data_IF_966189433073
#
_entry.id   IF_966189433073
#
_cell.length_a   1.000
_cell.length_b   1.000
_cell.length_c   1.000
_cell.angle_alpha   90.00
_cell.angle_beta   90.00
_cell.angle_gamma   90.00
#
_symmetry.space_group_name_H-M   'P 1'
#
loop_
_entity.id
_entity.type
_entity.pdbx_description
1 polymer ?
#
# COMPACT_ATOMS: atom_id res chain seq x y z
N UNK A 1 -32.62 -20.90 -38.96
CA UNK A 1 -32.35 -19.25 -38.92
C UNK A 1 -32.63 -18.68 -37.21
N UNK A 2 -33.51 -18.72 -37.04
CA UNK A 2 -33.96 -18.38 -35.50
C UNK A 2 -33.17 -18.25 -34.26
N UNK A 3 -32.65 -19.79 -34.74
CA UNK A 3 -31.95 -20.54 -33.27
C UNK A 3 -30.49 -19.97 -33.47
N UNK A 4 -29.90 -19.35 -34.33
CA UNK A 4 -28.28 -18.86 -34.70
C UNK A 4 -28.52 -17.76 -34.43
N UNK A 5 -29.55 -16.70 -34.62
CA UNK A 5 -29.71 -15.51 -34.47
C UNK A 5 -29.49 -15.07 -32.60
N UNK A 6 -30.50 -16.25 -31.84
CA UNK A 6 -30.45 -16.11 -30.74
C UNK A 6 -28.92 -16.67 -29.69
N UNK A 7 -28.41 -17.07 -30.50
CA UNK A 7 -26.74 -17.73 -30.12
C UNK A 7 -26.47 -16.60 -30.21
N UNK A 8 -26.24 -15.78 -31.53
CA UNK A 8 -25.58 -14.76 -31.77
C UNK A 8 -25.68 -13.68 -30.81
N UNK A 9 -26.59 -13.36 -30.79
CA UNK A 9 -27.32 -12.43 -29.65
C UNK A 9 -26.75 -12.49 -28.21
N UNK A 10 -26.81 -13.55 -27.77
CA UNK A 10 -26.32 -14.53 -26.28
C UNK A 10 -25.17 -14.49 -26.06
N UNK A 11 -24.16 -14.88 -27.10
CA UNK A 11 -22.87 -14.34 -27.36
C UNK A 11 -22.10 -13.05 -27.12
N UNK A 12 -23.14 -12.00 -27.70
CA UNK A 12 -22.66 -10.69 -28.13
C UNK A 12 -22.84 -10.38 -26.38
N UNK A 13 -24.15 -10.76 -25.88
CA UNK A 13 -24.54 -9.80 -24.35
C UNK A 13 -23.18 -10.88 -23.43
N UNK A 14 -23.43 -12.37 -23.76
CA UNK A 14 -21.81 -12.40 -22.62
C UNK A 14 -20.46 -11.83 -22.66
N UNK A 15 -20.36 -11.52 -23.61
CA UNK A 15 -19.20 -10.56 -24.28
C UNK A 15 -18.82 -9.50 -23.38
N UNK A 16 -20.07 -8.57 -23.46
CA UNK A 16 -20.42 -7.45 -22.96
C UNK A 16 -20.11 -7.69 -21.49
N UNK A 17 -20.91 -8.14 -21.41
CA UNK A 17 -21.57 -8.50 -19.62
C UNK A 17 -19.85 -8.90 -18.67
N UNK A 18 -19.06 -9.71 -19.22
CA UNK A 18 -17.72 -10.16 -18.89
C UNK A 18 -16.76 -8.98 -19.12
N UNK A 19 -16.82 -8.09 -19.85
CA UNK A 19 -15.65 -6.92 -19.89
C UNK A 19 -16.50 -5.66 -19.08
N UNK A 20 -17.81 -5.72 -19.22
CA UNK A 20 -18.02 -4.78 -17.71
C UNK A 20 -17.59 -5.25 -16.52
N UNK A 21 -17.14 -6.47 -16.70
CA UNK A 21 -17.11 -6.87 -15.36
C UNK A 21 -15.58 -6.97 -14.59
N UNK A 22 -14.91 -6.90 -15.85
CA UNK A 22 -13.35 -6.73 -15.21
C UNK A 22 -13.09 -5.50 -15.30
N UNK A 23 -13.60 -4.32 -16.43
CA UNK A 23 -13.61 -2.87 -15.96
C UNK A 23 -13.86 -2.52 -14.47
N UNK A 24 -15.16 -2.76 -14.15
CA UNK A 24 -15.40 -2.82 -12.29
C UNK A 24 -14.06 -3.33 -11.58
N UNK A 25 -13.62 -4.21 -11.66
CA UNK A 25 -12.48 -4.45 -10.60
C UNK A 25 -11.09 -3.99 -11.01
N UNK A 26 -10.88 -3.80 -12.26
CA UNK A 26 -9.93 -3.03 -12.78
C UNK A 26 -9.74 -1.40 -11.82
N UNK A 27 -11.28 -0.69 -11.92
CA UNK A 27 -10.94 1.04 -11.25
C UNK A 27 -11.46 0.81 -9.95
N UNK A 28 -11.81 -0.39 -8.91
CA UNK A 28 -11.70 -0.58 -7.92
C UNK A 28 -10.22 -0.54 -6.73
N UNK A 29 -9.58 -1.00 -8.19
CA UNK A 29 -8.26 -1.17 -7.98
C UNK A 29 -7.13 -0.04 -7.65
N UNK A 30 -7.51 1.11 -8.52
CA UNK A 30 -6.88 2.86 -8.29
C UNK A 30 -7.22 3.35 -7.48
N UNK A 31 -6.67 3.85 -6.53
CA UNK A 31 -6.37 4.67 -5.24
C UNK A 31 -7.26 6.40 -5.66
N UNK A 32 -8.63 6.49 -4.92
CA UNK A 32 -9.85 7.44 -5.51
C UNK A 32 -8.63 9.28 -5.42
N UNK A 33 -7.87 9.48 -4.81
CA UNK A 33 -7.67 10.33 -4.03
C UNK A 33 -5.56 10.09 -4.24
N UNK A 34 -5.56 11.24 -4.55
CA UNK A 34 -3.86 11.27 -4.62
C UNK A 34 -3.43 11.98 -3.29
N UNK A 35 -2.91 10.65 -2.45
CA UNK A 35 -2.45 10.67 -0.67
C UNK A 35 -1.30 11.70 -0.70
N UNK A 36 -0.44 11.31 -1.45
CA UNK A 36 0.80 12.50 -1.53
C UNK A 36 2.22 12.09 -0.77
N UNK A 37 1.59 10.75 0.33
CA UNK A 37 2.75 10.21 1.41
C UNK A 37 4.02 10.20 0.26
N UNK A 38 4.96 10.48 1.22
CA UNK A 38 6.01 10.13 0.91
C UNK A 38 7.26 10.04 2.29
N UNK A 39 8.65 9.50 2.40
CA UNK A 39 9.59 9.42 3.41
C UNK A 39 9.83 10.95 3.40
N UNK A 40 9.74 11.38 4.85
CA UNK A 40 11.08 12.37 5.52
C UNK A 40 12.06 12.56 5.14
N UNK A 41 12.71 13.14 4.46
CA UNK A 41 13.75 13.31 4.21
C UNK A 41 14.86 14.80 5.12
N UNK A 42 15.72 13.96 5.58
CA UNK A 42 16.58 14.83 6.55
C UNK A 42 18.13 14.70 6.15
N UNK A 43 18.69 15.69 5.40
CA UNK A 43 20.35 15.92 4.94
C UNK A 43 19.94 15.26 3.84
N UNK A 44 19.55 14.92 3.48
CA UNK A 44 18.86 14.19 1.85
C UNK A 44 19.03 12.29 1.88
N UNK A 45 18.55 12.75 3.38
CA UNK A 45 18.71 10.87 3.94
C UNK A 45 17.47 10.67 3.92
N UNK A 46 16.43 9.54 3.23
CA UNK A 46 15.41 9.33 3.61
C UNK A 46 15.04 8.72 5.10
N UNK A 47 14.31 8.70 6.02
CA UNK A 47 14.45 8.60 7.16
C UNK A 47 13.64 7.08 7.79
N UNK A 48 14.21 6.25 6.86
CA UNK A 48 13.62 4.74 7.01
C UNK A 48 15.38 3.97 7.37
N UNK A 49 15.60 3.57 8.66
CA UNK A 49 16.26 2.22 9.15
C UNK A 49 15.99 1.35 9.77
N UNK A 50 16.70 0.10 10.00
CA UNK A 50 16.73 -0.92 10.77
C UNK A 50 17.73 -0.76 12.14
N UNK A 51 17.01 -1.17 13.37
CA UNK A 51 17.83 -1.32 14.15
C UNK A 51 18.02 -3.28 14.81
N UNK A 52 19.06 -3.69 14.54
CA UNK A 52 19.96 -4.86 14.65
C UNK A 52 19.49 -5.28 16.26
N UNK A 53 19.77 -4.28 17.50
CA UNK A 53 19.64 -4.18 18.63
C UNK A 53 18.30 -4.26 19.47
N UNK A 54 17.44 -3.24 18.44
CA UNK A 54 15.86 -3.57 18.98
C UNK A 54 15.06 -4.39 18.33
N UNK A 55 15.45 -5.21 17.08
CA UNK A 55 14.81 -5.57 16.25
C UNK A 55 13.74 -4.92 15.73
N UNK A 56 14.11 -3.99 15.28
CA UNK A 56 12.61 -2.51 14.78
C UNK A 56 13.47 -2.04 13.84
N UNK A 57 12.35 -1.92 12.84
CA UNK A 57 12.23 -1.29 11.59
C UNK A 57 11.54 0.50 11.85
N UNK A 58 12.49 0.97 12.11
CA UNK A 58 11.93 2.40 12.39
C UNK A 58 12.15 3.54 10.81
N UNK A 59 10.85 3.90 10.72
CA UNK A 59 10.53 5.07 9.53
C UNK A 59 9.79 6.72 9.84
N UNK A 60 9.88 7.55 9.42
CA UNK A 60 9.25 8.59 9.23
C UNK A 60 8.57 8.96 7.36
N UNK A 61 7.07 9.37 7.91
CA UNK A 61 6.69 9.63 6.61
C UNK A 61 5.69 10.54 6.97
N UNK A 62 5.82 11.62 5.56
CA UNK A 62 5.12 12.60 5.36
C UNK A 62 3.41 12.41 4.98
N UNK A 63 3.07 13.09 5.34
CA UNK A 63 0.85 13.07 4.32
C UNK A 63 1.34 13.86 3.38
N UNK A 64 0.72 14.00 2.27
CA UNK A 64 0.20 15.14 1.46
C UNK A 64 -1.05 16.31 1.88
N UNK A 65 -1.49 17.07 0.73
CA UNK A 65 -2.41 18.00 1.27
C UNK A 65 -4.17 17.33 1.30
N UNK A 66 -4.10 16.77 0.18
CA UNK A 66 -5.54 15.81 -0.43
C UNK A 66 -6.29 15.36 0.96
N UNK A 67 -5.54 14.47 1.54
CA UNK A 67 -6.60 13.90 2.26
C UNK A 67 -5.68 13.33 3.51
N UNK A 68 -6.62 12.95 4.96
CA UNK A 68 -6.30 12.10 5.81
C UNK A 68 -5.54 11.16 5.61
N UNK A 69 -4.96 10.22 6.23
CA UNK A 69 -4.09 9.24 6.58
C UNK A 69 -4.60 8.43 8.08
N UNK A 70 -5.22 7.32 7.40
CA UNK A 70 -5.98 6.75 8.74
C UNK A 70 -5.72 5.65 9.28
N UNK A 71 -4.54 5.20 8.74
CA UNK A 71 -3.73 4.31 9.05
C UNK A 71 -2.46 3.67 7.52
N UNK A 72 -1.61 2.91 8.56
CA UNK A 72 -0.65 2.19 7.53
C UNK A 72 -0.56 0.34 7.49
N UNK A 73 0.22 0.45 6.79
CA UNK A 73 0.68 -1.55 5.95
C UNK A 73 1.83 -1.42 5.90
N UNK A 74 2.20 -1.91 6.21
CA UNK A 74 3.74 -1.88 6.62
C UNK A 74 4.25 -3.58 6.23
N UNK A 75 4.84 -3.98 5.05
CA UNK A 75 4.72 -4.95 4.47
C UNK A 75 6.83 -5.41 4.50
N UNK A 76 6.96 -6.47 4.77
CA UNK A 76 8.69 -6.21 5.16
C UNK A 76 8.83 -7.37 3.88
N UNK A 77 9.40 -7.50 2.99
CA UNK A 77 9.96 -8.66 2.53
C UNK A 77 11.49 -8.79 2.91
N UNK A 78 11.35 -9.89 3.75
CA UNK A 78 13.28 -10.54 3.79
C UNK A 78 13.27 -11.48 2.70
N UNK A 79 14.41 -11.91 3.52
CA UNK A 79 15.09 -13.15 2.24
C UNK A 79 14.60 -14.58 2.48
N UNK A 80 13.87 -15.11 3.98
CA UNK A 80 13.35 -16.17 4.14
C UNK A 80 12.07 -16.09 4.24
N UNK A 81 11.68 -14.90 4.80
CA UNK A 81 9.94 -14.49 4.91
C UNK A 81 9.50 -13.11 4.77
N UNK A 82 8.23 -12.85 4.04
CA UNK A 82 7.42 -11.54 4.46
C UNK A 82 6.76 -11.55 5.46
N UNK A 83 6.60 -10.73 6.09
CA UNK A 83 5.58 -10.29 7.19
C UNK A 83 4.73 -8.72 6.78
N UNK A 84 4.21 -8.72 7.65
CA UNK A 84 2.75 -7.59 6.98
C UNK A 84 2.68 -6.68 8.77
N UNK A 85 2.66 -5.84 8.63
CA UNK A 85 2.52 -5.15 9.80
C UNK A 85 1.59 -4.31 9.81
N UNK A 86 -0.04 -3.99 10.09
CA UNK A 86 -1.11 -3.06 10.10
C UNK A 86 -1.33 -2.06 11.25
N UNK A 87 -1.19 -0.94 11.09
CA UNK A 87 -1.17 0.36 11.90
C UNK A 87 -2.49 0.97 11.75
N UNK A 88 -3.29 0.38 12.31
CA UNK A 88 -4.97 1.28 12.03
C UNK A 88 -5.18 2.52 12.74
N UNK A 89 -4.15 2.47 14.26
CA UNK A 89 -4.56 3.54 14.97
C UNK A 89 -3.56 4.95 14.23
N UNK A 90 -2.80 4.35 13.63
CA UNK A 90 -2.02 5.77 12.74
C UNK A 90 -2.59 6.82 12.26
N UNK A 91 -2.73 8.06 13.09
CA UNK A 91 -3.51 9.05 12.45
C UNK A 91 -2.23 10.15 11.89
N UNK A 92 -2.61 10.45 10.65
CA UNK A 92 -1.83 11.31 9.91
C UNK A 92 -2.38 12.43 9.19
N UNK A 93 -2.02 13.48 10.05
CA UNK A 93 -3.16 14.52 9.54
C UNK A 93 -2.75 15.51 8.10
N UNK A 94 -3.38 16.44 7.43
CA UNK A 94 -2.88 16.70 6.25
C UNK A 94 -1.64 17.42 6.25
N UNK A 95 -0.86 17.26 5.48
CA UNK A 95 0.73 18.00 5.43
C UNK A 95 1.34 17.61 7.03
N UNK A 96 0.93 16.51 7.76
CA UNK A 96 1.72 15.78 8.66
C UNK A 96 2.71 14.79 8.89
N UNK A 97 3.39 14.66 9.94
CA UNK A 97 4.31 14.11 9.90
C UNK A 97 4.17 12.40 10.92
N UNK A 98 4.48 11.57 10.60
CA UNK A 98 4.66 10.39 11.73
C UNK A 98 5.86 9.85 11.71
N UNK A 99 6.37 9.51 13.08
CA UNK A 99 7.30 8.22 13.64
C UNK A 99 6.75 7.27 13.60
N UNK A 100 6.87 6.29 12.98
CA UNK A 100 6.28 4.63 13.15
C UNK A 100 7.77 3.65 13.56
N UNK A 101 7.21 2.83 13.84
CA UNK A 101 7.94 1.78 13.98
C UNK A 101 7.59 0.26 14.11
N UNK A 102 8.19 -1.07 13.71
CA UNK A 102 7.82 -2.11 13.64
C UNK A 102 8.83 -2.94 13.84
N UNK A 103 8.22 -4.15 14.67
CA UNK A 103 9.15 -5.11 15.28
C UNK A 103 9.68 -5.77 13.86
N UNK A 104 10.62 -6.24 13.94
CA UNK A 104 11.26 -7.37 12.53
C UNK A 104 12.51 -8.39 13.29
N UNK A 105 12.44 -9.42 13.20
CA UNK A 105 13.22 -10.04 13.47
C UNK A 105 13.98 -10.75 12.68
N UNK A 106 15.49 -10.20 11.86
CA UNK A 106 16.06 -10.18 11.16
C UNK A 106 16.61 -12.33 11.05
N UNK A 107 16.58 -12.62 12.56
CA UNK A 107 16.90 -14.01 12.71
C UNK A 107 16.17 -14.95 12.51
N UNK A 108 14.13 -14.87 12.08
CA UNK A 108 13.48 -15.51 11.70
C UNK A 108 13.32 -15.43 10.26
N UNK A 109 13.52 -13.89 9.83
CA UNK A 109 12.63 -13.83 8.67
C UNK A 109 13.74 -12.96 7.30
N UNK A 110 15.00 -13.29 7.99
CA UNK A 110 15.92 -12.85 7.28
C UNK A 110 16.43 -11.74 6.87
N UNK A 111 17.36 -11.42 6.09
CA UNK A 111 17.74 -9.84 5.63
C UNK A 111 16.69 -9.13 4.76
N UNK A 112 16.62 -8.21 5.12
CA UNK A 112 15.31 -7.06 4.14
C UNK A 112 15.97 -6.69 3.16
N UNK A 113 15.21 -7.34 2.07
CA UNK A 113 15.19 -7.13 0.54
C UNK A 113 14.00 -5.85 0.28
N UNK A 114 13.56 -5.73 0.95
CA UNK A 114 12.06 -4.29 0.80
C UNK A 114 11.09 -4.04 1.61
N UNK A 115 10.97 -2.65 1.72
CA UNK A 115 9.98 -2.29 2.65
C UNK A 115 8.90 -1.38 1.56
N UNK A 116 7.90 -2.18 1.94
CA UNK A 116 6.06 -1.48 1.24
C UNK A 116 5.45 -0.96 2.00
N UNK A 117 5.26 0.67 2.25
CA UNK A 117 4.59 0.92 3.33
C UNK A 117 2.97 1.46 2.36
N UNK A 118 2.18 1.43 2.34
CA UNK A 118 0.88 1.71 2.07
C UNK A 118 -0.18 2.50 2.49
N UNK A 119 -0.62 3.92 2.16
CA UNK A 119 -1.62 4.48 3.56
C UNK A 119 -3.01 3.69 3.31
N UNK A 120 -3.52 3.42 4.50
CA UNK A 120 -5.32 3.92 4.42
C UNK A 120 -5.92 4.75 4.85
N UNK A 121 -6.70 5.24 4.13
CA UNK A 121 -7.91 6.17 4.18
C UNK A 121 -9.13 6.14 4.23
N UNK A 122 -9.76 7.06 4.67
CA UNK A 122 -11.25 7.42 4.74
C UNK A 122 -11.84 7.65 3.83
N UNK A 123 -12.63 7.67 3.14
CA UNK A 123 -13.08 8.15 1.84
C UNK A 123 -14.48 7.88 1.72
N UNK A 124 -15.89 8.88 1.89
CA UNK A 124 -17.29 8.54 1.95
C UNK A 124 -17.69 7.57 3.24
N UNK A 125 -17.03 7.78 4.18
CA UNK A 125 -16.95 6.13 5.54
C UNK A 125 -16.36 4.67 5.43
N UNK A 126 -16.06 4.76 4.22
CA UNK A 126 -15.36 3.71 3.90
C UNK A 126 -13.99 3.26 3.95
N UNK A 127 -13.71 2.65 4.55
CA UNK A 127 -11.75 2.69 4.40
C UNK A 127 -11.42 1.68 3.18
N UNK A 128 -10.46 2.41 2.91
CA UNK A 128 -9.64 2.35 1.14
C UNK A 128 -7.66 1.82 1.56
N UNK A 129 -7.46 0.94 0.97
CA UNK A 129 -6.07 0.86 1.28
C UNK A 129 -5.37 0.84 -0.31
N UNK A 130 -4.67 2.08 -0.58
CA UNK A 130 -4.10 2.68 -1.49
C UNK A 130 -2.53 1.92 -1.89
N UNK A 131 -2.95 0.57 -2.18
CA UNK A 131 -1.38 -0.27 -2.44
C UNK A 131 -0.85 0.37 -3.94
N UNK A 132 -1.56 1.28 -4.63
CA UNK A 132 -0.46 2.01 -5.72
C UNK A 132 0.23 2.84 -5.40
N UNK A 133 -0.52 3.56 -4.56
CA UNK A 133 0.66 4.93 -3.84
C UNK A 133 1.57 4.91 -2.82
N UNK A 134 1.86 3.11 -2.75
CA UNK A 134 2.95 2.93 -1.53
C UNK A 134 3.94 3.26 -1.73
N UNK A 135 4.79 3.48 -0.56
CA UNK A 135 6.00 3.93 -0.88
C UNK A 135 7.02 2.44 -0.80
N UNK A 136 8.12 2.12 -1.88
CA UNK A 136 8.76 1.22 -1.74
C UNK A 136 10.21 1.45 -1.62
N UNK A 137 10.84 0.61 -0.81
CA UNK A 137 12.51 0.64 -0.49
C UNK A 137 13.10 -0.48 -0.78
N UNK A 138 13.97 -0.68 -1.54
CA UNK A 138 14.94 -1.91 -1.21
C UNK A 138 16.60 -2.08 -0.37
N UNK A 139 16.74 -0.75 -0.37
CA UNK A 139 18.14 -0.46 0.28
C UNK A 139 17.54 0.04 1.74
N UNK A 140 17.68 -0.63 2.42
CA UNK A 140 17.40 -0.37 4.30
C UNK A 140 18.82 -0.58 5.07
N UNK A 141 18.98 0.80 5.30
CA UNK A 141 20.17 0.55 6.00
C UNK A 141 20.12 0.17 7.23
N UNK A 142 21.36 -0.12 8.19
CA UNK A 142 21.02 0.29 9.54
C UNK A 142 21.04 1.55 10.42
N UNK A 143 20.35 2.06 11.45
CA UNK A 143 20.59 3.02 12.28
C UNK A 143 21.74 3.32 12.56
#
# INVERSE_FOLDING_TARGET
MATLLLISFAVALGVVIMNFGRAQVESEAECPVNIGLQLSVVSKIEQVCYNSGENDLFFTVENGVNTEVDGLIVNIIGTEKAETFEMPETRIGKAGVYLGHVSYDQSVSGEIRQVKISPKVKLYEEEEICVDQAIVLEEIKEC
#
